data_IF_888210078907
#
_entry.id   IF_888210078907
#
_cell.length_a   1.000
_cell.length_b   1.000
_cell.length_c   1.000
_cell.angle_alpha   90.00
_cell.angle_beta   90.00
_cell.angle_gamma   90.00
#
_symmetry.space_group_name_H-M   'P 1'
#
loop_
_entity.id
_entity.type
_entity.pdbx_description
1 polymer ?
#
# COMPACT_ATOMS: atom_id res chain seq x y z
N UNK A 1 -0.05 36.88 24.61
CA UNK A 1 -1.78 36.97 24.58
C UNK A 1 -2.12 36.51 23.43
N UNK A 2 -2.46 35.03 23.47
CA UNK A 2 -3.77 35.09 22.46
C UNK A 2 -3.67 35.54 20.80
N UNK A 3 -3.55 34.37 20.06
CA UNK A 3 -4.49 34.31 18.96
C UNK A 3 -4.74 32.78 18.81
N UNK A 4 -5.23 31.86 18.75
CA UNK A 4 -6.18 31.49 18.01
C UNK A 4 -5.66 30.49 17.00
N UNK A 5 -6.01 29.18 17.80
CA UNK A 5 -7.29 28.35 17.28
C UNK A 5 -7.64 28.48 15.81
N UNK A 6 -7.14 27.43 15.38
CA UNK A 6 -8.11 26.88 14.13
C UNK A 6 -7.06 25.67 13.71
N UNK A 7 -7.46 24.77 14.75
CA UNK A 7 -7.67 23.48 15.02
C UNK A 7 -8.03 22.91 13.00
N UNK A 8 -7.73 23.09 11.77
CA UNK A 8 -8.04 22.30 10.73
C UNK A 8 -8.30 20.64 10.79
N UNK A 9 -9.93 20.77 10.97
CA UNK A 9 -10.95 19.83 11.13
C UNK A 9 -10.79 19.54 9.49
N UNK A 10 -10.02 18.68 9.38
CA UNK A 10 -9.91 17.29 8.33
C UNK A 10 -10.98 16.81 7.78
N UNK A 11 -12.00 17.22 7.35
CA UNK A 11 -13.25 16.25 7.36
C UNK A 11 -12.91 14.82 6.79
N UNK A 12 -12.48 13.80 6.93
CA UNK A 12 -12.91 12.77 6.37
C UNK A 12 -14.04 12.38 5.63
N UNK A 13 -13.92 13.05 4.37
CA UNK A 13 -15.20 12.39 3.46
C UNK A 13 -15.32 11.49 2.60
N UNK A 14 -15.06 10.19 3.45
CA UNK A 14 -15.42 9.21 2.96
C UNK A 14 -17.02 8.90 1.97
N UNK A 15 -15.93 8.78 0.31
CA UNK A 15 -17.36 8.19 -0.70
C UNK A 15 -16.44 7.13 -1.57
N UNK A 16 -16.34 6.30 -1.38
CA UNK A 16 -16.17 5.18 -2.27
C UNK A 16 -17.51 4.98 -3.09
N UNK A 17 -17.12 5.40 -4.38
CA UNK A 17 -18.07 4.59 -5.53
C UNK A 17 -17.83 3.60 -6.47
N UNK A 18 -17.78 2.55 -6.31
CA UNK A 18 -17.06 1.87 -7.46
C UNK A 18 -18.19 0.84 -7.73
N UNK A 19 -19.00 1.69 -8.78
CA UNK A 19 -19.66 0.61 -9.89
C UNK A 19 -19.68 -0.84 -9.85
N UNK A 20 -20.75 -1.73 -10.13
CA UNK A 20 -21.20 -3.02 -11.09
C UNK A 20 -22.47 -2.82 -11.03
N UNK A 21 -22.79 -2.50 -12.68
CA UNK A 21 -22.92 -3.58 -13.46
C UNK A 21 -23.95 -3.72 -13.74
N UNK A 22 -24.79 -3.16 -14.84
CA UNK A 22 -25.88 -4.09 -15.34
C UNK A 22 -27.10 -5.03 -14.98
N UNK A 23 -28.56 -4.43 -15.37
CA UNK A 23 -29.19 -5.47 -16.14
C UNK A 23 -30.08 -4.21 -16.96
N UNK A 24 -30.86 -4.99 -18.00
CA UNK A 24 -31.27 -4.86 -19.10
C UNK A 24 -33.02 -4.52 -19.34
N UNK A 25 -33.33 -3.39 -20.30
CA UNK A 25 -34.98 -4.02 -21.10
C UNK A 25 -35.80 -2.85 -20.29
N UNK A 26 -36.24 -2.10 -20.59
CA UNK A 26 -37.41 -1.79 -21.94
C UNK A 26 -38.92 -1.11 -21.02
N UNK A 27 -39.16 -0.16 -21.52
CA UNK A 27 -40.03 0.81 -21.60
C UNK A 27 -41.59 1.25 -20.57
N UNK A 28 -41.21 2.44 -20.73
CA UNK A 28 -42.53 2.76 -19.61
C UNK A 28 -43.99 3.12 -20.49
N UNK A 29 -44.79 2.06 -20.55
CA UNK A 29 -46.11 2.40 -20.88
C UNK A 29 -47.10 3.02 -20.08
N UNK A 30 -48.27 4.19 -20.29
CA UNK A 30 -48.78 4.70 -19.92
C UNK A 30 -50.46 4.21 -19.70
N UNK A 31 -50.71 4.29 -18.31
CA UNK A 31 -52.47 3.85 -18.77
C UNK A 31 -53.40 2.72 -18.31
N UNK A 32 -53.66 2.78 -17.32
CA UNK A 32 -55.03 2.53 -16.44
C UNK A 32 -55.84 1.21 -16.44
N UNK A 33 -56.93 0.98 -15.90
CA UNK A 33 -57.02 0.00 -14.89
C UNK A 33 -58.40 -1.19 -15.01
N UNK A 34 -57.91 -2.23 -14.43
CA UNK A 34 -59.30 -2.82 -14.00
C UNK A 34 -58.65 -4.63 -13.22
N UNK A 35 -59.47 -4.78 -11.75
CA UNK A 35 -60.08 -5.74 -11.68
C UNK A 35 -59.55 -7.20 -10.64
N UNK A 36 -59.25 -7.22 -9.36
CA UNK A 36 -59.52 -8.51 -8.81
C UNK A 36 -58.66 -9.51 -9.29
N UNK A 37 -57.81 -9.97 -8.04
CA UNK A 37 -58.45 -11.23 -6.50
C UNK A 37 -57.23 -11.33 -5.72
N UNK A 38 -57.80 -12.35 -4.43
CA UNK A 38 -56.72 -12.69 -3.39
C UNK A 38 -55.70 -12.95 -3.84
N UNK A 39 -55.16 -12.94 -2.73
CA UNK A 39 -54.01 -14.54 -2.31
C UNK A 39 -52.91 -14.33 -1.66
N UNK A 40 -52.75 -14.93 -0.14
CA UNK A 40 -52.11 -15.29 0.68
C UNK A 40 -50.53 -16.00 0.47
N UNK A 41 -49.78 -15.58 0.84
CA UNK A 41 -48.61 -16.43 1.80
C UNK A 41 -47.27 -15.74 1.51
N UNK A 42 -46.86 -15.72 3.02
CA UNK A 42 -45.84 -15.34 3.47
C UNK A 42 -43.84 -15.09 2.67
N UNK A 43 -43.24 -14.89 3.71
CA UNK A 43 -42.30 -13.83 3.75
C UNK A 43 -40.92 -15.54 3.90
N UNK A 44 -39.71 -15.42 2.73
CA UNK A 44 -39.07 -16.65 2.78
C UNK A 44 -37.99 -15.96 3.04
N UNK A 45 -37.59 -15.93 4.00
CA UNK A 45 -35.92 -15.58 4.75
C UNK A 45 -34.88 -16.85 3.86
N UNK A 46 -33.95 -16.28 3.24
CA UNK A 46 -33.06 -16.77 2.48
C UNK A 46 -31.59 -16.19 2.99
N UNK A 47 -31.41 -16.16 4.20
CA UNK A 47 -29.51 -16.39 4.43
C UNK A 47 -29.10 -16.91 3.47
N UNK A 48 -28.24 -15.97 3.08
CA UNK A 48 -26.36 -16.66 2.69
C UNK A 48 -25.60 -15.45 2.36
N UNK A 49 -25.35 -15.21 3.74
CA UNK A 49 -24.31 -14.25 4.08
C UNK A 49 -22.89 -14.70 4.06
N UNK A 50 -22.53 -15.34 2.97
CA UNK A 50 -21.19 -16.28 2.87
C UNK A 50 -20.25 -15.00 3.14
N UNK A 51 -19.63 -14.98 4.80
CA UNK A 51 -19.32 -14.81 5.77
C UNK A 51 -17.64 -15.10 5.21
N UNK A 52 -16.89 -15.30 4.02
CA UNK A 52 -15.53 -15.02 3.56
C UNK A 52 -14.79 -14.39 4.56
N UNK A 53 -14.86 -15.61 6.27
CA UNK A 53 -13.36 -15.58 7.38
C UNK A 53 -12.38 -15.16 6.84
N UNK A 54 -11.59 -14.02 6.21
CA UNK A 54 -10.36 -13.50 6.02
C UNK A 54 -9.60 -13.67 7.32
N UNK A 55 -8.83 -14.77 7.86
CA UNK A 55 -8.06 -14.73 8.33
C UNK A 55 -7.24 -13.67 8.89
N UNK A 56 -7.73 -12.58 9.03
CA UNK A 56 -6.53 -11.24 9.33
C UNK A 56 -5.58 -11.87 9.95
N UNK A 57 -4.11 -11.98 8.92
CA UNK A 57 -2.92 -12.12 9.32
C UNK A 57 -2.60 -11.23 9.99
N UNK A 58 -1.38 -11.48 11.20
CA UNK A 58 -0.90 -9.78 11.75
C UNK A 58 -0.20 -9.54 11.18
N UNK A 59 -0.04 -7.94 10.99
CA UNK A 59 0.98 -7.16 10.38
C UNK A 59 2.27 -7.83 10.55
N UNK A 60 3.12 -8.12 9.31
CA UNK A 60 4.36 -8.18 9.72
C UNK A 60 5.44 -7.79 8.34
N UNK A 61 6.63 -7.29 9.01
CA UNK A 61 7.30 -6.12 8.59
C UNK A 61 8.15 -6.68 6.60
N UNK A 62 8.29 -7.91 7.16
CA UNK A 62 9.60 -8.72 6.56
C UNK A 62 8.41 -8.61 5.34
N UNK A 63 6.97 -9.25 5.46
CA UNK A 63 6.23 -9.81 4.37
C UNK A 63 5.40 -8.58 3.49
N UNK A 64 5.80 -7.43 4.56
CA UNK A 64 5.26 -6.05 3.95
C UNK A 64 6.05 -5.60 2.41
N UNK A 65 7.47 -5.72 3.42
CA UNK A 65 8.64 -5.37 2.35
C UNK A 65 9.01 -6.22 1.27
N UNK A 66 8.37 -7.34 1.28
CA UNK A 66 8.57 -8.01 0.04
C UNK A 66 7.47 -8.29 -0.78
N UNK A 67 6.04 -7.92 -0.29
CA UNK A 67 4.93 -7.56 -0.94
C UNK A 67 5.08 -6.32 -1.78
N UNK A 68 5.79 -4.96 -1.47
CA UNK A 68 6.54 -3.87 -2.28
C UNK A 68 7.90 -4.28 -3.18
N UNK A 69 7.93 -5.37 -3.13
CA UNK A 69 9.39 -5.79 -4.01
C UNK A 69 9.65 -5.15 -5.71
N UNK A 70 10.00 -4.37 -5.80
CA UNK A 70 9.94 -3.84 -7.27
C UNK A 70 10.03 -4.87 -8.71
N UNK A 71 10.93 -6.25 -7.82
CA UNK A 71 10.81 -7.36 -9.46
C UNK A 71 10.33 -8.56 -8.63
N UNK A 72 9.72 -9.58 -9.33
CA UNK A 72 8.99 -9.65 -10.18
C UNK A 72 7.84 -8.68 -10.49
N UNK A 73 7.22 -8.46 -11.52
CA UNK A 73 6.05 -7.74 -11.62
C UNK A 73 4.69 -8.44 -11.15
N UNK A 74 4.89 -8.85 -9.99
CA UNK A 74 3.28 -9.09 -9.20
C UNK A 74 2.40 -7.90 -9.69
N UNK A 75 0.95 -7.98 -9.50
CA UNK A 75 -0.19 -7.15 -9.87
C UNK A 75 -0.12 -5.66 -9.05
N UNK A 76 -0.20 -4.27 -9.76
CA UNK A 76 0.01 -3.39 -8.83
C UNK A 76 -0.65 -3.30 -7.71
N UNK A 77 -2.03 -3.96 -8.00
CA UNK A 77 -3.10 -3.57 -7.23
C UNK A 77 -2.58 -4.50 -5.62
N UNK A 78 -1.78 -5.42 -5.88
CA UNK A 78 -0.98 -6.12 -4.35
C UNK A 78 -0.16 -5.20 -3.61
N UNK A 79 0.57 -4.94 -4.77
CA UNK A 79 1.57 -3.75 -4.39
C UNK A 79 0.93 -2.48 -3.91
N UNK A 80 -0.08 -1.78 -4.16
CA UNK A 80 -0.91 -0.67 -3.25
C UNK A 80 -1.45 -1.40 -2.27
N UNK A 81 -1.96 -2.62 -2.47
CA UNK A 81 -2.39 -2.97 -0.54
C UNK A 81 -1.30 -3.05 0.11
N UNK A 82 -0.37 -3.64 -0.06
CA UNK A 82 0.52 -3.48 0.88
C UNK A 82 1.24 -2.24 1.38
N UNK A 83 1.56 -1.21 0.13
CA UNK A 83 1.61 0.35 0.85
C UNK A 83 0.30 0.91 1.59
N UNK A 84 -0.81 0.84 1.45
CA UNK A 84 -2.15 1.01 2.45
C UNK A 84 -1.98 0.29 3.35
N UNK A 85 -1.13 -0.53 3.38
CA UNK A 85 -1.26 -1.29 4.64
C UNK A 85 0.08 -0.69 5.76
N UNK A 86 1.19 -0.59 4.93
CA UNK A 86 2.12 -0.02 5.73
C UNK A 86 1.86 1.66 6.28
N UNK A 87 0.93 2.03 5.57
CA UNK A 87 1.00 3.68 5.80
C UNK A 87 -0.20 3.78 6.78
N UNK A 88 -1.29 2.53 6.98
CA UNK A 88 -2.06 2.36 8.19
C UNK A 88 -1.28 2.15 9.26
N UNK A 89 -0.34 1.48 9.30
CA UNK A 89 0.57 1.09 10.50
C UNK A 89 1.49 1.65 11.10
N UNK A 90 2.12 2.22 9.84
CA UNK A 90 2.95 3.79 10.73
C UNK A 90 4.16 3.25 10.30
N UNK A 91 4.57 1.96 9.78
CA UNK A 91 5.56 1.21 9.97
C UNK A 91 7.15 1.72 9.54
N UNK A 92 7.37 2.91 10.65
CA UNK A 92 8.78 3.32 10.37
C UNK A 92 9.87 2.42 9.77
N UNK A 93 9.81 1.27 9.91
CA UNK A 93 11.17 0.05 9.12
C UNK A 93 11.17 0.45 7.75
N UNK A 94 9.73 0.54 7.32
CA UNK A 94 9.66 0.55 5.74
C UNK A 94 10.76 1.65 5.67
N UNK A 95 11.11 2.71 5.96
CA UNK A 95 11.41 3.64 5.13
C UNK A 95 12.67 3.11 4.10
N UNK A 96 13.71 2.56 4.49
CA UNK A 96 15.01 2.24 3.75
C UNK A 96 14.07 1.13 2.33
N UNK A 97 13.22 0.44 2.69
CA UNK A 97 12.56 -0.13 1.84
C UNK A 97 11.60 0.64 0.21
N UNK A 98 11.09 1.38 0.96
CA UNK A 98 10.26 2.29 0.19
C UNK A 98 11.31 3.31 -0.64
N UNK A 99 12.25 3.76 0.16
CA UNK A 99 12.83 4.60 -0.68
C UNK A 99 13.63 3.83 -1.52
N UNK A 100 14.48 3.02 -1.41
CA UNK A 100 14.85 1.58 -2.62
C UNK A 100 13.82 1.61 -3.71
N UNK A 101 12.24 1.22 -3.38
CA UNK A 101 11.87 0.96 -4.19
C UNK A 101 11.20 2.33 -5.08
N UNK A 102 11.20 3.21 -4.36
CA UNK A 102 10.92 4.63 -5.71
C UNK A 102 11.88 4.74 -6.45
N UNK A 103 13.52 4.15 -6.23
CA UNK A 103 14.49 4.52 -7.38
C UNK A 103 14.14 3.60 -8.33
N UNK A 104 13.68 2.71 -8.14
CA UNK A 104 13.15 1.30 -9.43
C UNK A 104 11.98 1.21 -9.83
N UNK A 105 10.92 2.07 -9.37
CA UNK A 105 9.35 2.22 -9.89
C UNK A 105 9.43 3.22 -11.06
N UNK A 106 9.23 3.45 -12.06
CA UNK A 106 8.86 4.15 -13.16
C UNK A 106 7.78 4.96 -12.65
N UNK A 107 7.73 6.36 -13.52
CA UNK A 107 6.49 7.28 -12.90
C UNK A 107 5.45 6.87 -13.69
N UNK A 108 4.20 7.17 -12.07
CA UNK A 108 2.36 6.78 -12.68
C UNK A 108 1.87 6.34 -11.07
N UNK A 109 1.01 6.12 -11.15
CA UNK A 109 0.35 5.55 -9.75
C UNK A 109 0.88 4.61 -8.33
N UNK A 110 1.73 3.93 -9.47
CA UNK A 110 2.31 2.88 -7.76
C UNK A 110 3.30 4.12 -7.34
N UNK A 111 4.18 4.49 -8.25
CA UNK A 111 5.14 5.51 -7.64
C UNK A 111 5.04 6.78 -6.87
N UNK A 112 3.74 7.00 -7.16
CA UNK A 112 2.96 8.00 -6.14
C UNK A 112 2.49 7.58 -4.79
N UNK A 113 1.79 6.07 -4.87
CA UNK A 113 1.43 5.29 -3.63
C UNK A 113 2.58 5.30 -2.58
N UNK A 114 3.78 4.86 -3.71
CA UNK A 114 4.92 4.93 -2.65
C UNK A 114 5.95 5.81 -1.80
N UNK A 115 5.52 7.18 -2.44
CA UNK A 115 5.67 8.67 -2.46
C UNK A 115 4.58 8.65 -0.85
N UNK A 116 3.68 8.16 -0.82
CA UNK A 116 2.15 8.55 -0.18
C UNK A 116 2.62 7.81 1.06
N UNK A 117 3.27 6.68 0.74
CA UNK A 117 3.56 5.75 1.97
C UNK A 117 4.66 6.06 2.58
N UNK A 118 5.54 6.55 2.07
CA UNK A 118 6.63 7.18 2.63
C UNK A 118 6.28 8.89 3.67
N UNK A 119 5.42 9.65 3.13
CA UNK A 119 4.77 11.08 4.00
C UNK A 119 4.31 10.40 5.04
N UNK A 120 3.06 9.26 5.07
CA UNK A 120 2.60 8.97 6.00
C UNK A 120 3.39 8.30 7.20
N UNK A 121 4.64 7.96 6.59
CA UNK A 121 5.58 6.91 8.03
C UNK A 121 6.94 7.76 8.46
N UNK A 122 6.88 9.16 7.82
CA UNK A 122 8.00 10.00 7.52
C UNK A 122 7.45 11.35 8.44
N UNK A 123 6.24 11.69 8.16
CA UNK A 123 5.68 13.11 8.32
C UNK A 123 5.96 14.29 7.67
N UNK A 124 6.68 13.70 6.30
CA UNK A 124 7.74 14.54 5.46
C UNK A 124 6.51 14.94 4.36
N UNK A 125 6.86 16.01 3.72
CA UNK A 125 5.97 16.47 2.13
C UNK A 125 6.82 16.23 1.02
N UNK A 126 7.85 15.59 0.85
CA UNK A 126 8.19 15.68 -0.53
C UNK A 126 7.38 15.12 -1.25
N UNK A 127 7.81 15.88 -2.65
CA UNK A 127 6.89 14.79 -3.87
C UNK A 127 7.60 13.42 -3.93
N UNK A 128 7.22 12.74 -5.21
CA UNK A 128 7.67 11.69 -5.59
C UNK A 128 9.02 11.49 -6.84
N UNK A 129 9.24 12.98 -6.86
CA UNK A 129 10.33 13.41 -7.83
C UNK A 129 11.83 13.99 -6.92
N UNK A 130 11.09 13.98 -5.91
CA UNK A 130 12.05 14.75 -5.05
C UNK A 130 13.26 13.87 -4.25
N UNK A 131 13.83 13.03 -5.21
CA UNK A 131 14.77 12.42 -5.27
C UNK A 131 15.91 12.55 -3.84
N UNK A 132 16.24 13.83 -4.28
CA UNK A 132 17.19 14.50 -3.04
C UNK A 132 16.69 14.35 -1.58
N UNK A 133 15.42 14.91 -1.17
CA UNK A 133 14.65 14.84 0.08
C UNK A 133 14.59 13.48 0.45
N UNK A 134 14.33 12.65 -0.35
CA UNK A 134 13.64 11.07 -0.31
C UNK A 134 15.03 10.00 0.20
N UNK A 135 16.94 10.77 -0.18
CA UNK A 135 17.88 10.09 -0.11
C UNK A 135 18.82 10.43 0.80
N UNK A 136 18.28 12.18 1.66
CA UNK A 136 19.01 12.28 2.50
C UNK A 136 18.21 12.41 3.77
N UNK A 137 17.28 12.19 4.04
CA UNK A 137 16.27 12.38 5.11
C UNK A 137 16.45 10.75 6.10
N UNK A 138 16.87 9.70 5.43
CA UNK A 138 16.89 8.52 6.15
C UNK A 138 18.13 8.75 7.00
N UNK A 139 18.84 9.48 6.02
CA UNK A 139 20.80 9.38 6.79
C UNK A 139 20.95 10.30 7.85
N UNK A 140 19.84 11.06 7.66
CA UNK A 140 19.47 12.02 8.73
C UNK A 140 18.89 11.46 10.39
N UNK A 141 18.21 10.66 10.24
CA UNK A 141 17.08 10.14 10.58
C UNK A 141 17.66 8.54 11.21
N UNK A 142 18.13 7.86 11.40
CA UNK A 142 18.70 6.72 10.79
C UNK A 142 18.34 5.46 11.79
N UNK A 143 18.48 6.08 13.17
CA UNK A 143 18.23 5.52 14.54
C UNK A 143 16.67 5.57 14.90
N UNK A 144 15.86 5.76 13.95
CA UNK A 144 14.65 5.54 14.65
C UNK A 144 13.12 4.91 13.17
N UNK A 145 14.59 4.17 12.32
CA UNK A 145 14.05 3.57 10.78
C UNK A 145 15.15 2.22 10.79
N UNK A 146 15.52 1.75 11.81
CA UNK A 146 15.78 0.33 11.45
C UNK A 146 14.95 -0.78 11.02
N UNK A 147 15.86 -1.02 9.38
CA UNK A 147 14.84 -1.69 8.77
C UNK A 147 14.27 -3.18 8.84
N UNK A 148 13.37 -3.57 8.65
CA UNK A 148 13.06 -5.38 8.44
C UNK A 148 14.37 -6.40 8.54
N UNK A 149 14.65 -7.19 9.65
CA UNK A 149 15.31 -8.29 9.66
C UNK A 149 16.09 -8.84 8.21
N UNK A 150 14.86 -8.89 7.43
CA UNK A 150 15.39 -9.66 6.21
C UNK A 150 15.81 -8.20 5.30
N UNK A 151 16.03 -7.22 5.20
CA UNK A 151 16.14 -6.51 4.50
C UNK A 151 17.90 -6.47 3.68
N UNK A 152 18.51 -6.94 4.35
CA UNK A 152 19.81 -7.64 3.75
C UNK A 152 19.23 -8.34 2.67
N UNK A 153 19.16 -9.28 2.91
CA UNK A 153 18.62 -10.04 1.98
C UNK A 153 17.89 -10.04 0.76
N UNK A 154 16.78 -9.07 0.99
CA UNK A 154 16.03 -8.41 0.20
C UNK A 154 16.66 -7.27 -0.72
N UNK A 155 17.63 -6.75 -0.34
CA UNK A 155 18.95 -5.62 -1.23
C UNK A 155 19.60 -6.28 -1.83
N UNK A 156 19.97 -7.52 -1.57
CA UNK A 156 20.96 -8.51 -2.73
C UNK A 156 19.93 -9.05 -3.33
N UNK A 157 18.67 -9.23 -2.86
CA UNK A 157 17.66 -9.99 -4.17
C UNK A 157 17.70 -8.53 -5.40
N UNK A 158 17.71 -6.84 -4.34
CA UNK A 158 17.26 -6.00 -5.54
C UNK A 158 18.82 -6.08 -6.03
N UNK A 159 19.73 -5.96 -5.92
CA UNK A 159 20.69 -6.07 -6.94
C UNK A 159 20.98 -7.53 -7.79
N UNK A 160 20.63 -8.23 -7.12
CA UNK A 160 20.39 -9.52 -8.25
C UNK A 160 19.38 -9.05 -9.64
N UNK A 161 18.56 -8.55 -9.66
CA UNK A 161 18.07 -8.20 -10.51
C UNK A 161 18.53 -6.90 -11.59
N UNK A 162 19.50 -6.49 -11.01
CA UNK A 162 19.95 -5.84 -11.99
C UNK A 162 21.57 -6.51 -12.34
N UNK A 163 22.04 -6.85 -11.81
CA UNK A 163 23.29 -8.12 -12.60
C UNK A 163 23.11 -9.15 -11.72
N UNK A 164 23.58 -10.11 -12.32
CA UNK A 164 23.43 -11.99 -11.50
C UNK A 164 24.97 -11.79 -10.79
N UNK A 165 25.42 -11.11 -10.79
CA UNK A 165 27.18 -11.04 -10.17
C UNK A 165 27.15 -10.80 -8.80
N UNK A 166 26.12 -9.56 -8.52
CA UNK A 166 25.86 -8.67 -7.27
C UNK A 166 25.49 -9.74 -5.98
N UNK A 167 24.85 -10.90 -6.00
CA UNK A 167 24.61 -11.73 -5.08
C UNK A 167 26.25 -12.42 -4.71
N UNK A 168 26.68 -12.72 -5.82
CA UNK A 168 28.23 -13.16 -5.31
C UNK A 168 29.33 -12.25 -4.66
N UNK A 169 29.04 -11.05 -4.82
CA UNK A 169 29.74 -9.80 -4.61
C UNK A 169 29.17 -9.53 -3.25
N UNK A 170 27.87 -9.54 -2.42
CA UNK A 170 27.38 -9.02 -1.33
C UNK A 170 26.94 -10.78 -0.35
N UNK A 171 26.78 -11.44 -1.12
CA UNK A 171 26.33 -13.12 0.02
C UNK A 171 27.46 -12.94 1.29
N UNK A 172 28.70 -12.54 1.21
CA UNK A 172 29.35 -12.27 2.61
C UNK A 172 28.96 -11.20 3.64
N UNK A 173 27.78 -10.19 3.05
CA UNK A 173 27.46 -9.22 3.60
C UNK A 173 26.51 -9.85 4.82
N UNK A 174 25.97 -10.57 4.72
CA UNK A 174 25.12 -12.04 5.63
C UNK A 174 25.98 -12.79 6.70
N UNK A 175 27.22 -13.09 6.24
CA UNK A 175 28.33 -13.69 7.06
C UNK A 175 28.79 -12.94 8.07
N UNK A 176 29.77 -11.60 7.47
CA UNK A 176 30.89 -11.26 8.23
C UNK A 176 30.97 -9.90 8.42
N UNK A 177 30.22 -9.05 8.13
CA UNK A 177 30.07 -7.42 8.83
C UNK A 177 28.30 -6.73 8.85
N UNK A 178 28.54 -6.22 10.06
CA UNK A 178 27.26 -5.35 9.81
C UNK A 178 27.64 -4.04 8.92
N UNK A 179 27.79 -4.49 7.57
CA UNK A 179 27.69 -3.70 6.43
C UNK A 179 26.04 -2.69 6.46
N UNK A 180 26.85 -1.39 6.79
CA UNK A 180 25.20 -0.73 6.90
C UNK A 180 24.76 -0.44 4.90
N UNK A 181 23.91 -1.39 4.49
CA UNK A 181 23.69 -2.00 3.26
C UNK A 181 22.73 -0.67 2.96
N UNK A 182 22.10 0.22 4.04
CA UNK A 182 21.11 1.59 3.56
C UNK A 182 22.03 2.49 2.66
N UNK A 183 23.36 2.64 3.44
CA UNK A 183 24.46 3.48 2.30
C UNK A 183 25.02 2.86 1.10
N UNK A 184 24.68 1.55 0.59
CA UNK A 184 25.21 0.68 -0.55
C UNK A 184 24.42 1.29 -1.96
N UNK A 185 25.20 2.39 -2.56
CA UNK A 185 24.67 3.15 -3.64
C UNK A 185 24.75 1.90 -5.44
#
# INVERSE_FOLDING_TARGET
MNHSIVRIAVLVALIVAVVACSNNDTSESTGDPSLSDGGDVTPGIADNTSVSSTVSLAYDSNRAMWDIFPWPAVASAEKGRALLEIARMGDRSMVPPLVEALKYMPSGALREQVATALREVTEQSYTDDDWEGWTEWPGRNRESHEPPPEYVKWKIDLMAGLDSRFPKFLTPALEYSPIDLPEVV
#
